data_IF_846348097255
#
_entry.id   IF_846348097255
#
_cell.length_a   1.000
_cell.length_b   1.000
_cell.length_c   1.000
_cell.angle_alpha   90.00
_cell.angle_beta   90.00
_cell.angle_gamma   90.00
#
_symmetry.space_group_name_H-M   'P 1'
#
loop_
_entity.id
_entity.type
_entity.pdbx_description
1 polymer ?
#
# COMPACT_ATOMS: atom_id res chain seq x y z
N UNK A 1 12.88 5.94 11.45
CA UNK A 1 11.84 6.79 10.64
C UNK A 1 11.73 6.43 9.60
N UNK A 2 10.89 5.25 8.79
CA UNK A 2 11.31 4.60 7.70
C UNK A 2 10.89 5.66 6.74
N UNK A 3 11.30 6.01 5.45
CA UNK A 3 11.06 7.32 4.62
C UNK A 3 10.49 6.75 3.68
N UNK A 4 9.97 5.37 3.47
CA UNK A 4 8.98 4.46 2.28
C UNK A 4 8.01 4.25 3.27
N UNK A 5 7.19 4.61 3.95
CA UNK A 5 5.88 4.52 3.81
C UNK A 5 4.57 5.22 3.39
N UNK A 6 3.72 4.51 2.27
CA UNK A 6 3.15 4.86 1.35
C UNK A 6 2.29 6.04 1.96
N UNK A 7 1.69 5.75 3.43
CA UNK A 7 0.40 6.67 4.01
C UNK A 7 1.44 8.34 4.62
N UNK A 8 2.88 8.34 4.62
CA UNK A 8 3.92 9.60 4.67
C UNK A 8 4.01 10.66 3.54
N UNK A 9 3.69 9.29 2.18
CA UNK A 9 3.93 10.08 0.44
C UNK A 9 2.28 10.88 0.53
N UNK A 10 1.01 9.65 0.53
CA UNK A 10 0.02 10.43 0.72
C UNK A 10 -0.48 11.81 1.42
N UNK A 11 -0.15 12.01 2.84
CA UNK A 11 0.37 12.69 3.62
C UNK A 11 0.85 13.91 3.29
N UNK A 12 1.78 14.21 2.29
CA UNK A 12 2.56 14.78 1.91
C UNK A 12 1.74 15.64 0.83
N UNK A 13 1.54 14.91 0.10
CA UNK A 13 0.46 15.51 -1.43
C UNK A 13 -0.34 16.24 -0.85
N UNK A 14 -0.98 15.50 0.56
CA UNK A 14 -2.53 16.41 1.15
C UNK A 14 -1.93 17.55 1.56
N UNK A 15 -0.26 17.70 2.19
CA UNK A 15 -0.11 18.64 2.80
C UNK A 15 0.26 20.09 1.40
N UNK A 16 0.86 19.58 0.28
CA UNK A 16 1.50 20.29 -0.58
C UNK A 16 0.22 20.87 -1.65
N UNK A 17 -0.53 20.37 -1.70
CA UNK A 17 -2.39 20.26 -2.28
C UNK A 17 -2.78 21.20 -1.24
N UNK A 18 -2.80 21.37 -0.18
CA UNK A 18 -3.63 21.86 1.23
C UNK A 18 -4.74 21.37 1.21
N UNK A 19 -5.20 20.45 1.06
CA UNK A 19 -6.61 20.15 1.44
C UNK A 19 -6.98 18.30 1.11
N UNK A 20 -7.31 17.36 1.61
CA UNK A 20 -7.86 16.42 0.56
C UNK A 20 -8.56 16.37 -0.52
N UNK A 21 -9.70 17.54 -0.26
CA UNK A 21 -10.57 18.05 -1.43
C UNK A 21 -9.61 18.71 -2.56
N UNK A 22 -8.74 19.52 -2.15
CA UNK A 22 -7.99 20.15 -3.54
C UNK A 22 -7.03 18.79 -4.24
N UNK A 23 -6.19 17.98 -3.34
CA UNK A 23 -5.62 16.86 -4.26
C UNK A 23 -6.63 15.69 -5.10
N UNK A 24 -7.84 15.63 -4.71
CA UNK A 24 -8.91 15.39 -4.78
C UNK A 24 -9.26 15.24 -6.69
N UNK A 25 -9.45 16.85 -6.41
CA UNK A 25 -9.57 17.33 -7.53
C UNK A 25 -8.64 17.54 -8.45
N UNK A 26 -7.23 18.04 -8.42
CA UNK A 26 -6.50 18.10 -8.85
C UNK A 26 -5.90 16.20 -9.43
N UNK A 27 -5.97 15.49 -8.80
CA UNK A 27 -5.79 14.17 -9.45
C UNK A 27 -7.13 13.82 -10.34
N UNK A 28 -8.09 14.06 -10.25
CA UNK A 28 -9.38 13.54 -11.15
C UNK A 28 -9.17 14.88 -12.52
N UNK A 29 -8.99 16.02 -12.20
CA UNK A 29 -8.61 16.43 -13.59
C UNK A 29 -7.51 16.62 -14.29
N UNK A 30 -6.32 15.30 -13.87
CA UNK A 30 -5.36 15.57 -14.32
C UNK A 30 -5.73 13.59 -15.02
N UNK A 31 -6.30 12.98 -14.57
CA UNK A 31 -6.25 11.64 -14.93
C UNK A 31 -7.41 11.52 -15.57
N UNK A 32 -8.46 12.24 -15.22
CA UNK A 32 -9.98 11.73 -15.76
C UNK A 32 -10.69 10.46 -14.47
N UNK A 33 -10.68 10.54 -14.13
CA UNK A 33 -10.65 9.36 -12.79
C UNK A 33 -12.01 10.00 -11.50
N UNK A 34 -12.10 9.10 -10.62
CA UNK A 34 -13.30 9.36 -9.97
C UNK A 34 -12.58 9.05 -8.38
N UNK A 35 -11.73 9.75 -7.90
CA UNK A 35 -10.88 9.58 -6.78
C UNK A 35 -12.05 10.14 -5.40
N UNK A 36 -12.33 9.32 -4.97
CA UNK A 36 -12.84 10.00 -3.62
C UNK A 36 -12.11 10.48 -2.55
N UNK A 37 -12.78 11.61 -1.82
CA UNK A 37 -12.05 12.06 -0.59
C UNK A 37 -12.01 11.04 0.62
N UNK A 38 -12.69 10.30 1.09
CA UNK A 38 -12.92 8.99 1.76
C UNK A 38 -11.74 8.05 1.34
N UNK A 39 -11.44 7.88 0.27
CA UNK A 39 -10.25 6.75 -0.19
C UNK A 39 -9.08 7.43 -0.18
N UNK A 40 -8.65 8.80 -0.30
CA UNK A 40 -7.07 9.75 0.48
C UNK A 40 -7.59 9.67 1.80
N UNK A 41 -8.40 9.76 2.40
CA UNK A 41 -8.45 9.69 4.17
C UNK A 41 -7.75 8.01 4.67
N UNK A 42 -8.74 6.82 3.83
CA UNK A 42 -8.45 5.93 4.29
C UNK A 42 -6.81 5.40 4.04
N UNK A 43 -6.62 6.06 2.85
CA UNK A 43 -4.38 5.76 2.54
C UNK A 43 -4.07 6.97 3.78
N UNK A 44 -4.31 7.95 4.06
CA UNK A 44 -3.32 8.33 4.46
C UNK A 44 -3.75 8.24 6.07
N UNK A 45 -4.33 7.54 6.13
CA UNK A 45 -4.61 7.29 7.83
C UNK A 45 -4.37 5.44 8.08
N UNK A 46 -3.95 4.73 6.93
CA UNK A 46 -3.35 3.31 6.74
C UNK A 46 -4.33 2.53 7.24
N UNK A 47 -5.76 3.04 6.83
CA UNK A 47 -7.02 2.37 7.33
C UNK A 47 -7.16 1.18 5.86
N UNK A 48 -6.55 1.58 4.50
CA UNK A 48 -6.60 0.92 3.53
C UNK A 48 -5.22 1.22 2.53
N UNK A 49 -4.99 0.03 2.01
CA UNK A 49 -3.72 0.49 1.08
C UNK A 49 -4.16 1.16 -0.36
N UNK A 50 -3.66 1.39 -0.83
CA UNK A 50 -3.54 1.50 -2.39
C UNK A 50 -4.01 0.09 -3.21
N UNK A 51 -5.05 0.21 -3.91
CA UNK A 51 -4.60 -1.68 -4.73
C UNK A 51 -3.89 -0.92 -5.96
N UNK A 52 -3.02 -2.01 -6.40
CA UNK A 52 -2.51 -1.51 -7.80
C UNK A 52 -2.21 -0.89 -8.93
N UNK A 53 -3.88 -0.54 -9.10
CA UNK A 53 -5.02 0.64 -10.27
C UNK A 53 -4.40 1.38 -9.45
N UNK A 54 -4.56 1.62 -8.48
CA UNK A 54 -4.68 3.20 -7.45
C UNK A 54 -3.19 3.59 -7.58
N UNK A 55 -2.00 2.59 -7.24
CA UNK A 55 -0.61 3.02 -6.98
C UNK A 55 -0.24 3.33 -8.27
N UNK A 56 -0.31 3.07 -9.35
CA UNK A 56 -0.17 3.12 -10.66
C UNK A 56 -0.87 4.52 -11.45
N UNK A 57 -1.53 4.70 -10.98
CA UNK A 57 -2.41 6.36 -11.37
C UNK A 57 -2.05 6.83 -10.20
N UNK A 58 -1.76 7.19 -9.02
CA UNK A 58 -0.67 8.24 -8.01
C UNK A 58 0.71 8.13 -8.76
N UNK A 59 1.11 6.89 -9.11
CA UNK A 59 2.73 6.95 -9.78
C UNK A 59 2.25 7.73 -11.02
N UNK A 60 1.48 7.77 -11.96
CA UNK A 60 1.27 8.95 -13.26
C UNK A 60 1.17 9.83 -13.03
N UNK A 61 0.41 10.37 -11.19
CA UNK A 61 0.34 11.56 -10.93
C UNK A 61 1.32 12.83 -10.76
N UNK A 62 2.21 11.86 -10.12
CA UNK A 62 3.09 12.26 -9.00
C UNK A 62 4.60 12.45 -10.14
N UNK A 63 4.68 11.72 -11.30
CA UNK A 63 5.75 11.24 -12.12
C UNK A 63 6.59 10.20 -11.14
N UNK A 64 6.16 9.61 -10.04
CA UNK A 64 7.02 8.13 -9.36
C UNK A 64 6.49 7.19 -9.69
N UNK A 65 7.19 6.05 -9.34
CA UNK A 65 7.05 4.76 -9.37
C UNK A 65 5.91 4.20 -8.58
N UNK A 66 5.17 3.55 -9.27
CA UNK A 66 3.98 2.81 -8.46
C UNK A 66 4.30 2.07 -6.88
N UNK A 67 5.54 1.67 -6.77
CA UNK A 67 6.57 0.87 -5.91
C UNK A 67 6.21 1.93 -4.45
N UNK A 68 6.27 3.28 -5.07
CA UNK A 68 6.38 4.09 -4.07
C UNK A 68 4.57 4.03 -3.25
N UNK A 69 3.76 3.71 -3.69
CA UNK A 69 2.51 4.15 -3.51
C UNK A 69 1.83 2.60 -2.93
N UNK A 70 2.34 1.61 -3.35
CA UNK A 70 1.78 0.35 -3.14
C UNK A 70 2.72 0.00 -1.44
N UNK A 71 1.66 -0.07 -0.41
CA UNK A 71 1.89 -0.75 0.79
C UNK A 71 2.78 -1.61 0.20
N UNK A 72 4.49 -1.66 0.65
CA UNK A 72 5.12 -2.80 1.11
C UNK A 72 3.96 -3.63 1.79
N UNK A 73 3.93 -4.96 1.47
CA UNK A 73 3.41 -5.99 2.10
C UNK A 73 3.93 -6.14 3.76
N UNK A 74 3.16 -5.08 3.97
CA UNK A 74 3.70 -5.35 5.84
C UNK A 74 4.49 -7.09 5.86
N UNK A 75 5.52 -6.74 6.66
CA UNK A 75 6.32 -7.73 6.80
C UNK A 75 5.69 -9.36 6.85
N UNK A 76 4.75 -9.21 7.43
CA UNK A 76 3.30 -10.18 7.26
C UNK A 76 3.01 -11.08 5.50
N UNK A 77 3.46 -10.36 4.45
CA UNK A 77 3.75 -11.52 3.38
C UNK A 77 4.85 -12.44 3.23
N UNK A 78 6.31 -11.68 3.94
CA UNK A 78 7.41 -12.44 3.41
C UNK A 78 7.52 -13.16 4.72
N UNK A 79 6.70 -12.94 6.15
CA UNK A 79 6.66 -13.44 7.54
C UNK A 79 5.31 -14.44 7.02
N UNK A 80 4.46 -14.90 6.44
CA UNK A 80 3.75 -15.46 6.15
C UNK A 80 4.04 -16.76 5.20
N UNK A 81 4.84 -16.45 4.41
CA UNK A 81 5.71 -17.42 3.15
C UNK A 81 6.37 -18.30 4.21
N UNK A 82 7.58 -17.19 4.69
CA UNK A 82 8.39 -17.94 6.11
C UNK A 82 7.40 -18.64 7.06
N UNK A 83 6.32 -18.55 7.69
CA UNK A 83 5.84 -19.17 8.38
C UNK A 83 4.92 -20.60 7.71
N UNK A 84 4.35 -20.09 6.88
CA UNK A 84 4.10 -21.89 5.95
C UNK A 84 5.51 -22.81 5.42
N UNK A 85 6.79 -22.43 5.21
CA UNK A 85 7.27 -22.87 5.20
C UNK A 85 7.97 -23.63 6.24
N UNK A 86 7.98 -22.88 7.75
CA UNK A 86 8.07 -23.54 8.90
C UNK A 86 7.42 -24.13 9.23
N UNK A 87 5.52 -24.62 9.03
CA UNK A 87 4.81 -25.13 9.59
C UNK A 87 4.82 -26.55 8.37
N UNK A 88 5.09 -26.33 7.58
CA UNK A 88 5.10 -27.30 6.61
C UNK A 88 6.36 -28.35 7.10
N UNK A 89 7.39 -27.96 7.23
CA UNK A 89 8.42 -28.56 7.74
C UNK A 89 8.47 -29.25 9.11
N UNK A 90 7.60 -28.37 10.56
CA UNK A 90 7.42 -29.16 11.28
C UNK A 90 6.29 -30.14 11.03
N UNK A 91 5.22 -29.91 9.62
CA UNK A 91 4.69 -31.12 9.66
C UNK A 91 4.92 -32.51 9.27
N UNK A 92 6.11 -32.31 8.47
CA UNK A 92 7.09 -33.37 8.06
C UNK A 92 7.61 -33.87 8.71
N UNK A 93 8.43 -32.91 10.06
CA UNK A 93 9.46 -33.91 10.91
C UNK A 93 7.93 -34.43 12.04
N UNK A 94 7.00 -34.13 12.51
CA UNK A 94 5.93 -35.03 12.90
C UNK A 94 5.37 -36.32 12.44
N UNK A 95 5.07 -36.57 11.06
CA UNK A 95 5.17 -37.67 10.29
C UNK A 95 6.44 -38.51 10.64
N UNK A 96 7.54 -37.62 10.22
CA UNK A 96 8.59 -38.75 10.36
C UNK A 96 8.93 -39.43 11.82
N UNK A 97 8.15 -39.43 12.81
CA UNK A 97 8.62 -39.20 14.53
C UNK A 97 7.18 -40.28 14.73
N UNK A 98 6.29 -40.42 13.84
CA UNK A 98 4.52 -41.51 14.16
C UNK A 98 4.78 -42.25 13.13
N UNK A 99 5.62 -42.47 12.35
CA UNK A 99 5.68 -43.66 11.38
C UNK A 99 6.58 -44.78 11.89
#
# INVERSE_FOLDING_TARGET
MSNYDPQHRIARLVADYGSDDRLVKAVNAKLGTRLTRQMVIRWRTGRSGLSNIWAERMAEFTGGRPEDFRLAPMGWRKTIEQRLDELERRLQELENRNG
#
